data_IF_868128021541
#
_entry.id   IF_868128021541
#
_cell.length_a   1.000
_cell.length_b   1.000
_cell.length_c   1.000
_cell.angle_alpha   90.00
_cell.angle_beta   90.00
_cell.angle_gamma   90.00
#
_symmetry.space_group_name_H-M   'P 1'
#
loop_
_entity.id
_entity.type
_entity.pdbx_description
1 polymer ?
#
# COMPACT_ATOMS: atom_id res chain seq x y z
N UNK A 1 -77.97 18.88 -23.37
CA UNK A 1 -78.49 18.62 -24.18
C UNK A 1 -78.34 19.13 -25.71
N UNK A 2 -77.71 18.02 -26.47
CA UNK A 2 -76.90 18.38 -27.99
C UNK A 2 -76.04 19.68 -28.29
N UNK A 3 -75.06 19.45 -29.19
CA UNK A 3 -74.75 18.42 -30.60
C UNK A 3 -73.55 18.77 -31.18
N UNK A 4 -72.83 17.94 -31.80
CA UNK A 4 -72.68 17.91 -32.95
C UNK A 4 -71.36 19.57 -33.47
N UNK A 5 -69.88 18.24 -33.96
CA UNK A 5 -69.23 17.71 -34.79
C UNK A 5 -68.70 18.88 -35.78
N UNK A 6 -67.73 18.86 -36.36
CA UNK A 6 -66.96 19.70 -37.55
C UNK A 6 -65.86 19.21 -38.03
N UNK A 7 -64.93 17.98 -38.04
CA UNK A 7 -63.71 17.96 -38.49
C UNK A 7 -63.80 18.08 -40.00
N UNK A 8 -63.03 19.57 -40.25
CA UNK A 8 -62.54 19.45 -42.19
C UNK A 8 -60.75 19.06 -42.04
N UNK A 9 -60.69 17.87 -42.98
CA UNK A 9 -59.27 17.59 -43.13
C UNK A 9 -58.21 18.52 -44.08
N UNK A 10 -57.21 19.44 -43.81
CA UNK A 10 -57.06 19.59 -45.15
C UNK A 10 -55.75 18.79 -45.43
N UNK A 11 -55.55 17.82 -46.09
CA UNK A 11 -54.02 17.42 -46.57
C UNK A 11 -52.95 18.39 -47.48
N UNK A 12 -52.43 18.65 -46.74
CA UNK A 12 -50.95 19.58 -47.26
C UNK A 12 -49.61 18.26 -47.34
N UNK A 13 -49.49 18.07 -49.03
CA UNK A 13 -48.48 17.30 -49.12
C UNK A 13 -47.02 18.39 -48.74
N UNK A 14 -46.41 17.56 -48.07
CA UNK A 14 -44.81 18.69 -47.71
C UNK A 14 -43.78 17.89 -48.07
N UNK A 15 -43.21 18.11 -48.95
CA UNK A 15 -42.15 17.33 -49.81
C UNK A 15 -41.10 17.33 -48.96
N UNK A 16 -40.40 16.62 -48.19
CA UNK A 16 -39.82 16.71 -46.93
C UNK A 16 -37.76 16.24 -48.01
N UNK A 17 -37.18 17.46 -48.21
CA UNK A 17 -35.67 16.94 -48.66
C UNK A 17 -34.75 16.61 -47.67
N UNK A 18 -34.50 15.55 -47.56
CA UNK A 18 -33.27 14.91 -46.36
C UNK A 18 -32.33 15.52 -46.69
N UNK A 19 -32.21 16.40 -45.83
CA UNK A 19 -30.29 16.41 -45.31
C UNK A 19 -29.94 15.64 -45.05
N UNK A 20 -29.17 15.20 -44.93
CA UNK A 20 -28.09 14.34 -44.35
C UNK A 20 -27.19 14.97 -43.64
N UNK A 21 -26.84 15.02 -42.39
CA UNK A 21 -25.58 15.53 -41.86
C UNK A 21 -24.17 14.62 -42.12
N UNK A 22 -23.23 15.14 -42.57
CA UNK A 22 -22.23 14.34 -42.94
C UNK A 22 -21.82 14.36 -40.92
N UNK A 23 -21.57 13.58 -40.01
CA UNK A 23 -20.95 13.22 -39.22
C UNK A 23 -19.66 13.36 -39.28
N UNK A 24 -18.77 15.03 -38.94
CA UNK A 24 -17.30 14.73 -38.94
C UNK A 24 -17.14 13.98 -37.97
N UNK A 25 -16.46 12.50 -38.44
CA UNK A 25 -15.87 12.17 -36.91
C UNK A 25 -14.39 12.38 -36.69
N UNK A 26 -14.52 13.31 -35.45
CA UNK A 26 -13.69 13.43 -34.87
C UNK A 26 -12.56 12.24 -34.65
N UNK A 27 -11.41 12.00 -35.03
CA UNK A 27 -10.62 11.07 -34.17
C UNK A 27 -9.94 11.18 -33.07
N UNK A 28 -10.24 10.83 -32.27
CA UNK A 28 -9.14 10.83 -31.42
C UNK A 28 -8.41 11.15 -31.12
N UNK A 29 -7.86 12.17 -30.59
CA UNK A 29 -5.88 12.30 -30.86
C UNK A 29 -5.70 11.65 -29.56
N UNK A 30 -5.27 10.50 -29.62
CA UNK A 30 -4.64 9.63 -28.47
C UNK A 30 -3.29 10.82 -27.97
N UNK A 31 -3.57 11.44 -27.02
CA UNK A 31 -1.93 11.44 -26.61
C UNK A 31 -1.39 10.68 -25.78
N UNK A 32 -0.47 10.26 -26.74
CA UNK A 32 0.99 9.32 -26.12
C UNK A 32 1.91 10.81 -25.00
N UNK A 33 1.05 10.44 -23.93
CA UNK A 33 2.10 11.03 -23.16
C UNK A 33 2.93 10.45 -22.50
N UNK A 34 4.50 11.26 -23.12
CA UNK A 34 5.88 10.48 -22.72
C UNK A 34 6.01 10.27 -21.68
N UNK A 35 6.59 9.01 -21.07
CA UNK A 35 6.81 8.87 -20.43
C UNK A 35 8.12 9.54 -19.57
N UNK A 36 7.37 10.16 -17.83
CA UNK A 36 7.75 10.60 -17.53
C UNK A 36 9.15 10.52 -16.94
N UNK A 37 10.43 11.46 -17.48
CA UNK A 37 11.96 10.93 -17.17
C UNK A 37 11.85 10.57 -15.75
N UNK A 38 12.70 9.25 -15.39
CA UNK A 38 13.01 8.61 -13.87
C UNK A 38 14.56 9.45 -13.68
N UNK A 39 14.39 9.94 -12.49
CA UNK A 39 15.28 10.77 -11.46
C UNK A 39 16.31 9.33 -11.17
N UNK A 40 17.07 9.58 -10.96
CA UNK A 40 18.77 7.97 -10.55
C UNK A 40 18.99 9.66 -9.50
N UNK A 41 19.39 8.56 -8.28
CA UNK A 41 19.73 8.89 -7.59
C UNK A 41 20.96 8.59 -6.74
N UNK A 42 22.13 9.11 -6.35
CA UNK A 42 23.45 8.51 -5.23
C UNK A 42 23.47 8.94 -4.83
N UNK A 43 23.18 7.29 -3.88
CA UNK A 43 23.76 7.80 -2.02
C UNK A 43 24.99 8.20 -1.97
N UNK A 44 25.29 9.21 -1.19
CA UNK A 44 26.61 9.26 -0.70
C UNK A 44 26.72 9.01 1.09
N UNK A 45 28.10 7.84 1.25
CA UNK A 45 27.62 7.56 2.50
C UNK A 45 28.11 8.43 3.58
N UNK A 46 27.69 8.72 4.68
CA UNK A 46 28.28 9.62 5.68
C UNK A 46 29.04 8.81 7.23
N UNK A 47 28.01 7.63 7.08
CA UNK A 47 28.83 6.78 8.34
C UNK A 47 28.43 4.92 7.84
N UNK A 48 28.99 3.98 8.50
CA UNK A 48 29.23 2.96 8.68
C UNK A 48 28.84 2.34 9.90
N UNK A 49 28.14 1.51 10.21
CA UNK A 49 27.62 0.75 11.53
C UNK A 49 27.60 -0.73 11.50
N UNK A 50 27.63 -1.09 12.48
CA UNK A 50 27.82 -3.10 12.54
C UNK A 50 26.32 -3.22 12.45
N UNK A 51 26.26 -4.77 11.94
CA UNK A 51 24.91 -5.15 11.91
C UNK A 51 25.62 -6.70 12.39
N UNK A 52 24.57 -7.59 13.53
CA UNK A 52 24.69 -9.05 13.31
C UNK A 52 24.50 -9.52 11.88
N UNK A 53 25.17 -10.28 11.39
CA UNK A 53 25.39 -10.99 10.55
C UNK A 53 24.49 -12.09 10.50
N UNK A 54 23.76 -12.65 11.54
CA UNK A 54 23.00 -13.73 11.77
C UNK A 54 21.47 -13.20 11.70
N UNK A 55 21.44 -11.64 11.98
CA UNK A 55 19.99 -10.78 11.64
C UNK A 55 19.45 -11.57 10.37
N UNK A 56 18.19 -11.76 9.76
CA UNK A 56 17.86 -12.03 8.90
C UNK A 56 16.77 -11.12 8.82
N UNK A 57 17.16 -9.22 8.66
CA UNK A 57 16.44 -8.35 8.47
C UNK A 57 15.37 -8.43 7.75
N UNK A 58 14.32 -8.21 8.14
CA UNK A 58 13.18 -7.91 7.06
C UNK A 58 12.04 -6.60 7.55
N UNK A 59 12.56 -6.31 8.74
CA UNK A 59 12.23 -4.86 8.85
C UNK A 59 12.92 -4.03 10.27
N UNK A 60 12.96 -2.70 9.76
CA UNK A 60 13.81 -1.71 10.30
C UNK A 60 13.15 -0.74 10.63
N UNK A 61 13.14 -0.24 11.69
CA UNK A 61 12.78 1.28 12.22
C UNK A 61 13.39 2.14 12.95
N UNK A 62 13.83 3.34 13.16
CA UNK A 62 14.23 4.00 13.55
C UNK A 62 13.89 5.54 14.11
N UNK A 63 13.64 5.39 15.36
CA UNK A 63 12.95 6.34 16.10
C UNK A 63 13.37 6.80 17.23
N UNK A 64 13.20 7.91 17.79
CA UNK A 64 13.94 8.81 19.30
C UNK A 64 15.43 8.13 19.64
N UNK A 65 16.30 7.64 18.45
CA UNK A 65 18.33 7.27 18.59
C UNK A 65 17.91 5.83 19.24
N UNK A 66 16.80 4.97 18.78
CA UNK A 66 16.73 3.59 18.48
C UNK A 66 16.51 3.11 17.45
N UNK A 67 17.12 1.79 17.47
CA UNK A 67 16.36 0.95 16.31
C UNK A 67 15.72 -0.02 16.66
N UNK A 68 14.68 -0.24 16.09
CA UNK A 68 14.15 -1.53 16.41
C UNK A 68 13.99 -2.59 14.20
N UNK A 69 14.35 -3.31 15.14
CA UNK A 69 14.43 -4.74 13.50
C UNK A 69 13.50 -5.99 13.97
N UNK A 70 13.20 -6.10 12.97
CA UNK A 70 12.35 -7.74 12.57
C UNK A 70 13.20 -7.96 11.90
N UNK A 71 13.71 -9.92 12.49
CA UNK A 71 14.62 -10.75 11.96
C UNK A 71 13.38 -11.92 11.54
N UNK A 72 13.92 -12.18 10.76
CA UNK A 72 12.63 -13.45 9.65
C UNK A 72 13.63 -14.49 9.77
N UNK A 73 13.71 -15.89 9.82
CA UNK A 73 13.46 -17.11 9.73
C UNK A 73 12.62 -18.00 10.83
N UNK A 74 11.92 -19.04 10.16
CA UNK A 74 10.84 -19.87 11.09
C UNK A 74 11.99 -20.79 12.17
N UNK A 75 11.63 -20.49 13.13
CA UNK A 75 12.37 -21.11 14.79
C UNK A 75 13.16 -19.75 15.00
N UNK A 76 13.82 -19.12 14.14
CA UNK A 76 14.41 -18.22 14.65
C UNK A 76 14.27 -16.73 14.26
N UNK A 77 12.69 -16.39 14.37
CA UNK A 77 12.13 -14.76 14.30
C UNK A 77 12.07 -14.38 15.50
N UNK A 78 12.64 -13.01 15.27
CA UNK A 78 12.61 -11.97 16.46
C UNK A 78 12.58 -10.27 16.67
N UNK A 79 11.64 -9.55 17.36
CA UNK A 79 11.56 -8.53 17.54
C UNK A 79 12.73 -8.39 18.22
N UNK A 80 13.49 -6.88 18.01
CA UNK A 80 14.61 -6.43 18.16
C UNK A 80 14.92 -5.07 19.21
N UNK A 81 15.35 -4.34 19.89
CA UNK A 81 15.74 -3.37 20.21
C UNK A 81 16.98 -3.34 20.21
N UNK A 82 17.55 -2.14 19.30
CA UNK A 82 19.22 -2.31 19.14
C UNK A 82 19.80 -0.89 18.93
N UNK A 83 20.65 -0.78 19.55
CA UNK A 83 21.85 0.61 19.56
C UNK A 83 22.14 0.56 18.85
N UNK A 84 22.01 2.10 17.81
CA UNK A 84 22.61 1.74 16.17
C UNK A 84 23.61 2.20 16.06
N UNK A 85 24.57 2.63 17.31
CA UNK A 85 25.92 3.18 17.10
C UNK A 85 27.01 1.77 17.51
N UNK A 86 26.56 1.31 18.46
CA UNK A 86 27.36 -0.23 18.76
C UNK A 86 26.93 -1.75 18.24
N UNK A 87 25.51 -1.60 17.56
CA UNK A 87 24.77 -2.80 16.92
C UNK A 87 24.55 -3.67 18.60
N UNK A 88 24.80 -3.34 19.64
CA UNK A 88 24.12 -4.05 20.55
C UNK A 88 22.73 -4.21 21.02
N UNK A 89 22.30 -5.32 21.15
CA UNK A 89 20.44 -6.06 20.91
C UNK A 89 20.28 -5.77 22.64
N UNK A 90 19.00 -4.31 23.45
CA UNK A 90 19.27 -4.24 24.01
C UNK A 90 18.20 -4.71 24.60
N UNK A 91 17.18 -5.04 24.01
CA UNK A 91 16.02 -6.02 24.14
C UNK A 91 15.54 -6.58 23.41
N UNK A 92 15.14 -7.89 23.22
CA UNK A 92 14.19 -8.81 22.05
C UNK A 92 13.64 -10.10 22.94
N UNK A 93 12.75 -10.12 21.73
CA UNK A 93 11.85 -10.90 21.69
C UNK A 93 11.47 -11.67 20.48
N UNK A 94 11.29 -13.28 20.83
CA UNK A 94 11.48 -14.33 20.08
C UNK A 94 9.82 -14.45 19.82
N UNK A 95 9.76 -14.67 18.55
CA UNK A 95 8.30 -15.03 17.86
C UNK A 95 8.12 -16.71 17.82
N UNK A 96 7.12 -16.94 18.45
CA UNK A 96 7.24 -18.38 18.21
C UNK A 96 7.46 -19.59 17.02
N UNK A 97 7.76 -20.51 16.77
CA UNK A 97 8.52 -20.94 15.97
C UNK A 97 7.66 -21.14 14.69
N UNK A 98 6.71 -21.27 14.57
CA UNK A 98 5.63 -21.43 13.27
C UNK A 98 5.42 -19.80 12.53
N UNK A 99 5.33 -18.66 13.23
CA UNK A 99 6.11 -17.56 12.43
C UNK A 99 7.46 -17.23 11.81
N UNK A 100 7.51 -16.85 10.14
CA UNK A 100 8.38 -15.90 9.92
C UNK A 100 7.99 -14.01 9.59
N UNK A 101 9.13 -13.80 10.43
CA UNK A 101 8.74 -12.40 10.60
C UNK A 101 9.22 -11.65 9.38
N UNK A 102 8.29 -10.60 9.13
CA UNK A 102 8.36 -9.55 8.36
C UNK A 102 8.30 -8.05 8.67
N UNK A 103 7.88 -7.31 7.70
CA UNK A 103 8.12 -5.94 7.88
C UNK A 103 7.66 -5.33 9.24
N UNK A 104 8.27 -4.47 10.16
CA UNK A 104 7.92 -3.78 10.86
C UNK A 104 7.56 -2.42 11.09
N UNK A 105 6.59 -1.96 11.31
CA UNK A 105 5.85 -0.24 11.67
C UNK A 105 5.88 0.06 13.15
N UNK A 106 5.98 1.59 13.41
CA UNK A 106 5.78 2.22 14.78
C UNK A 106 4.85 2.87 14.27
N UNK A 107 3.53 2.80 15.28
CA UNK A 107 2.66 3.73 15.19
C UNK A 107 1.56 4.05 16.03
N UNK A 108 2.13 5.41 16.70
CA UNK A 108 1.72 5.76 17.94
C UNK A 108 3.27 5.31 19.34
N UNK A 109 2.60 4.43 20.13
CA UNK A 109 3.29 3.71 21.39
C UNK A 109 3.29 2.44 20.73
N UNK A 110 3.32 1.59 19.62
CA UNK A 110 3.06 0.40 19.59
C UNK A 110 3.93 0.31 18.25
N UNK A 111 4.62 -0.69 17.90
CA UNK A 111 5.55 -1.29 16.96
C UNK A 111 4.32 -2.72 15.89
N UNK A 112 4.25 -2.63 15.04
CA UNK A 112 3.52 -3.70 14.45
C UNK A 112 4.41 -4.35 13.32
N UNK A 113 4.30 -5.57 13.74
CA UNK A 113 5.21 -6.90 12.96
C UNK A 113 4.22 -7.58 12.24
N UNK A 114 4.51 -7.73 10.97
CA UNK A 114 3.79 -8.98 10.16
C UNK A 114 4.58 -10.17 9.95
N UNK A 115 3.67 -11.41 9.67
CA UNK A 115 4.49 -12.71 9.39
C UNK A 115 4.51 -12.79 8.10
N UNK A 116 5.06 -13.89 7.54
CA UNK A 116 5.07 -13.84 6.18
C UNK A 116 3.36 -14.76 5.47
N UNK A 117 3.73 -15.68 5.58
CA UNK A 117 2.18 -16.54 5.39
C UNK A 117 1.05 -16.58 6.37
N UNK A 118 1.51 -16.70 7.54
CA UNK A 118 0.57 -16.38 8.85
C UNK A 118 -0.59 -15.96 8.85
N UNK A 119 -0.47 -14.65 7.70
CA UNK A 119 -1.36 -13.77 7.82
C UNK A 119 -2.07 -12.97 9.13
N UNK A 120 -0.92 -12.76 9.69
CA UNK A 120 -1.11 -12.17 11.20
C UNK A 120 -0.18 -11.12 11.42
N UNK A 121 -0.68 -10.31 12.35
CA UNK A 121 -0.30 -9.23 12.87
C UNK A 121 -0.33 -9.11 14.20
N UNK A 122 1.03 -9.21 14.47
CA UNK A 122 1.51 -9.23 16.15
C UNK A 122 1.64 -7.75 16.57
N UNK A 123 1.53 -7.61 17.25
CA UNK A 123 1.59 -5.73 18.10
C UNK A 123 2.18 -5.82 19.55
N UNK A 124 3.09 -4.79 19.57
CA UNK A 124 3.84 -4.98 21.05
C UNK A 124 3.85 -3.42 21.19
N UNK A 125 4.14 -2.87 22.62
CA UNK A 125 4.03 -1.89 23.16
C UNK A 125 6.14 -1.58 22.84
N UNK A 126 5.96 -0.74 22.46
CA UNK A 126 7.72 -0.19 21.52
C UNK A 126 8.72 -0.15 22.50
N UNK A 127 8.51 0.62 23.66
CA UNK A 127 9.26 0.99 24.88
C UNK A 127 9.49 -0.62 25.74
N UNK A 128 8.79 -1.32 26.07
CA UNK A 128 8.98 -2.45 26.55
C UNK A 128 9.32 -4.01 25.69
N UNK A 129 8.95 -3.96 25.13
CA UNK A 129 8.26 -5.06 23.77
C UNK A 129 7.42 -5.89 23.85
N UNK A 130 6.53 -5.52 24.97
CA UNK A 130 5.28 -6.23 25.79
C UNK A 130 4.20 -6.89 24.62
N UNK A 131 4.23 -7.89 24.05
CA UNK A 131 3.30 -8.19 22.65
C UNK A 131 1.86 -7.94 23.91
N UNK A 132 0.93 -7.08 22.77
CA UNK A 132 -0.46 -6.79 23.03
C UNK A 132 -1.52 -7.33 22.67
N UNK A 133 -1.17 -7.67 21.24
CA UNK A 133 -2.72 -8.42 20.82
C UNK A 133 -1.94 -8.87 19.23
N UNK A 134 -3.10 -9.69 18.45
CA UNK A 134 -2.81 -10.21 16.88
C UNK A 134 -3.90 -9.59 16.69
N UNK A 135 -3.56 -9.11 14.98
CA UNK A 135 -4.39 -9.47 13.92
C UNK A 135 -4.71 -10.10 13.18
N UNK A 136 -5.63 -10.23 12.19
CA UNK A 136 -5.44 -11.23 11.11
C UNK A 136 -5.87 -9.97 9.70
N UNK A 137 -4.81 -10.67 8.98
CA UNK A 137 -5.47 -9.89 7.67
C UNK A 137 -5.00 -11.15 6.27
N UNK A 138 -5.31 -10.80 4.96
CA UNK A 138 -5.31 -11.28 3.76
C UNK A 138 -3.71 -10.80 3.37
N UNK A 139 -3.21 -12.00 3.30
CA UNK A 139 -1.70 -11.82 3.09
C UNK A 139 -1.96 -12.47 1.66
N UNK A 140 -0.71 -12.61 0.98
CA UNK A 140 -0.29 -13.48 -0.05
C UNK A 140 -0.64 -15.03 0.40
#
# INVERSE_FOLDING_TARGET
>A
MKSKIGTLIFTTILLSAAITPTAAQATPSTQTLSPAEVEYLVPHVLSVRPHDPESFTQGLVFDNGILYESAGLYGESSLRKVDPETSEVLQQVNLPEQYFAEGLALVGSRLIQITWRENTALTYNAETLAKLSNYTYTGE
#
